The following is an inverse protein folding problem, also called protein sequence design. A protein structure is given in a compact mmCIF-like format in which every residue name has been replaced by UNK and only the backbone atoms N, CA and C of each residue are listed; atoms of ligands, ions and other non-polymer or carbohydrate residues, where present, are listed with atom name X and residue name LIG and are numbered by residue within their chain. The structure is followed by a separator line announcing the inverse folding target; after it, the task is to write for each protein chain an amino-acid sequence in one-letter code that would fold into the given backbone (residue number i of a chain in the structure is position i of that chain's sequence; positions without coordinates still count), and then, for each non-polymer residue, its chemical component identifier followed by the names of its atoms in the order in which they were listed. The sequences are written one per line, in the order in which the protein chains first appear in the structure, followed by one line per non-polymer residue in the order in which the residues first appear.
data_IF_403437344315
#
_entry.id   IF_403437344315
#
_cell.length_a   1.000
_cell.length_b   1.000
_cell.length_c   1.000
_cell.angle_alpha   90.00
_cell.angle_beta   90.00
_cell.angle_gamma   90.00
#
_symmetry.space_group_name_H-M   'P 1'
#
loop_
_entity.id
_entity.type
_entity.pdbx_description
1 polymer ?
#
# COMPACT_ATOMS: atom_id res chain seq x y z
N UNK A 1 19.20 -13.09 -4.45
CA UNK A 1 18.78 -14.56 -4.32
C UNK A 1 18.67 -14.64 -2.76
N UNK A 2 19.71 -15.08 -1.90
CA UNK A 2 19.76 -15.42 -0.49
C UNK A 2 18.83 -14.49 0.34
N UNK A 3 19.08 -12.93 0.28
CA UNK A 3 18.29 -12.27 1.07
C UNK A 3 16.52 -12.38 0.36
N UNK A 4 15.91 -12.64 -1.13
CA UNK A 4 15.12 -12.36 -0.70
C UNK A 4 14.08 -13.59 -0.47
N UNK A 5 14.61 -15.23 -0.65
CA UNK A 5 14.78 -16.17 -0.16
C UNK A 5 14.30 -15.85 1.78
N UNK A 6 15.04 -15.11 1.99
CA UNK A 6 15.00 -15.26 3.57
C UNK A 6 13.73 -13.92 3.81
N UNK A 7 13.28 -13.05 2.93
CA UNK A 7 12.70 -12.34 2.97
C UNK A 7 10.97 -12.76 3.17
N UNK A 8 10.84 -14.06 1.73
CA UNK A 8 9.97 -14.57 1.42
C UNK A 8 9.46 -15.71 2.48
N UNK A 9 10.51 -16.18 3.19
CA UNK A 9 10.36 -17.17 4.26
C UNK A 9 10.00 -16.48 5.92
N UNK A 10 10.35 -15.30 6.07
CA UNK A 10 9.86 -14.79 6.86
C UNK A 10 8.46 -14.21 6.58
N UNK A 11 8.44 -13.45 5.66
CA UNK A 11 6.77 -13.04 5.12
C UNK A 11 5.84 -14.42 5.53
N UNK A 12 6.14 -15.53 4.61
CA UNK A 12 5.32 -16.91 4.62
C UNK A 12 5.01 -17.24 6.57
N UNK A 13 6.07 -17.30 7.07
CA UNK A 13 6.00 -17.82 8.66
C UNK A 13 4.85 -16.62 9.34
N UNK A 14 5.09 -15.63 8.72
CA UNK A 14 4.23 -14.32 9.99
C UNK A 14 2.81 -14.60 9.13
N UNK A 15 2.83 -14.39 7.81
CA UNK A 15 1.72 -14.81 7.12
C UNK A 15 0.50 -15.92 7.83
N UNK A 16 1.17 -17.28 7.98
CA UNK A 16 1.02 -18.12 8.68
C UNK A 16 0.35 -18.13 10.06
N UNK A 17 1.50 -17.30 11.07
CA UNK A 17 1.24 -17.23 12.34
C UNK A 17 -0.43 -15.95 13.36
N UNK A 18 -0.12 -15.05 12.18
CA UNK A 18 -1.67 -14.18 11.80
C UNK A 18 -2.78 -14.89 11.01
N UNK A 19 -2.66 -15.80 10.63
CA UNK A 19 -4.09 -16.29 9.54
C UNK A 19 -4.14 -15.39 8.74
N UNK A 20 -3.45 -14.80 8.11
CA UNK A 20 -3.63 -13.55 7.47
C UNK A 20 -2.71 -14.14 5.77
N UNK A 21 -3.95 -14.22 4.81
CA UNK A 21 -2.92 -14.32 3.32
C UNK A 21 -1.62 -13.69 2.78
N UNK A 22 -0.84 -13.95 1.99
CA UNK A 22 0.29 -13.53 1.71
C UNK A 22 -0.40 -12.18 0.84
N UNK A 23 0.28 -10.98 0.93
CA UNK A 23 -0.42 -9.70 0.09
C UNK A 23 -0.03 -9.57 -0.94
N UNK A 24 -1.15 -9.48 -1.82
CA UNK A 24 -1.51 -9.62 -3.28
C UNK A 24 -0.48 -8.73 -4.11
N UNK A 25 0.06 -7.63 -3.61
CA UNK A 25 0.99 -7.09 -4.54
C UNK A 25 2.64 -8.59 -4.37
N UNK A 26 2.45 -9.17 -3.63
CA UNK A 26 3.96 -10.43 -3.48
C UNK A 26 3.52 -11.72 -3.95
N UNK A 27 2.26 -11.98 -4.65
CA UNK A 27 1.91 -13.23 -5.61
C UNK A 27 2.81 -13.18 -6.33
N UNK A 28 3.34 -12.73 -7.35
CA UNK A 28 4.44 -13.01 -8.49
C UNK A 28 5.30 -14.08 -8.21
N UNK A 29 5.83 -12.98 -6.54
CA UNK A 29 7.52 -13.29 -6.24
C UNK A 29 7.30 -14.37 -5.52
N UNK A 30 5.82 -14.78 -4.74
CA UNK A 30 5.66 -16.37 -3.92
C UNK A 30 5.03 -17.40 -4.80
N UNK A 31 4.74 -17.04 -6.06
CA UNK A 31 4.40 -18.43 -7.02
C UNK A 31 5.44 -18.64 -8.07
N UNK A 32 7.12 -17.86 -8.38
CA UNK A 32 7.74 -18.28 -8.51
C UNK A 32 9.11 -18.85 -7.81
N UNK A 33 8.97 -18.83 -6.28
CA UNK A 33 9.34 -19.40 -5.38
C UNK A 33 8.73 -20.27 -4.41
N UNK A 34 9.41 -21.85 -4.00
CA UNK A 34 8.93 -22.64 -3.16
C UNK A 34 9.26 -21.84 -1.75
N UNK A 35 8.18 -21.60 -0.91
CA UNK A 35 8.25 -20.54 -0.18
C UNK A 35 8.07 -21.90 0.91
N UNK A 36 9.45 -21.65 1.92
CA UNK A 36 9.59 -22.17 3.13
C UNK A 36 9.10 -21.47 4.53
N UNK A 37 9.04 -21.92 5.61
CA UNK A 37 8.52 -21.28 6.94
C UNK A 37 9.93 -21.63 7.69
N UNK A 38 10.01 -20.83 8.60
CA UNK A 38 10.91 -21.14 9.38
C UNK A 38 10.25 -21.52 11.03
N UNK A 39 11.18 -22.15 11.70
CA UNK A 39 10.47 -22.72 13.11
C UNK A 39 10.33 -21.47 14.06
N UNK A 40 11.65 -20.80 14.13
CA UNK A 40 12.21 -19.38 14.62
C UNK A 40 11.76 -18.25 13.77
N UNK A 41 10.61 -17.24 13.90
CA UNK A 41 10.76 -15.87 12.95
C UNK A 41 11.77 -14.54 14.05
N UNK A 42 12.17 -14.91 15.36
CA UNK A 42 12.60 -13.83 16.22
C UNK A 42 14.42 -14.29 15.47
N UNK A 43 14.71 -15.73 15.06
CA UNK A 43 16.01 -15.54 14.97
C UNK A 43 16.07 -15.17 13.33
N UNK A 44 15.00 -15.29 12.60
CA UNK A 44 15.20 -15.12 11.15
C UNK A 44 15.49 -14.06 10.62
N UNK A 45 14.59 -12.79 11.79
CA UNK A 45 14.42 -11.31 11.67
C UNK A 45 15.65 -10.93 12.39
N UNK A 46 16.19 -11.46 13.17
CA UNK A 46 17.49 -11.22 13.41
C UNK A 46 18.58 -11.38 12.15
N UNK A 47 19.10 -12.10 11.89
CA UNK A 47 19.67 -13.02 10.64
C UNK A 47 19.08 -11.94 9.54
N UNK A 48 18.37 -11.73 9.11
CA UNK A 48 17.38 -10.74 8.34
C UNK A 48 18.40 -9.07 8.20
N UNK A 49 18.02 -8.94 9.80
CA UNK A 49 18.72 -7.35 10.56
C UNK A 49 20.62 -7.67 9.63
N UNK A 50 21.16 -8.51 10.35
CA UNK A 50 22.66 -8.67 10.18
C UNK A 50 23.11 -8.62 8.38
N UNK A 51 21.54 -9.25 7.57
CA UNK A 51 22.34 -9.38 6.44
C UNK A 51 21.58 -8.59 5.30
N UNK A 52 20.49 -7.25 5.79
CA UNK A 52 19.85 -6.75 4.53
C UNK A 52 20.50 -5.37 5.12
N UNK A 53 20.29 -4.53 3.88
CA UNK A 53 20.41 -3.19 3.97
C UNK A 53 19.32 -2.49 4.55
N UNK A 54 19.14 -0.94 4.65
CA UNK A 54 18.22 -0.36 5.77
C UNK A 54 17.21 -0.43 4.45
N UNK A 55 17.69 -0.36 3.25
CA UNK A 55 16.02 -0.27 2.31
C UNK A 55 14.89 -1.85 2.55
N UNK A 56 16.18 -3.46 2.31
CA UNK A 56 15.93 -4.47 2.45
C UNK A 56 15.16 -4.38 3.84
N UNK A 57 15.76 -3.70 4.90
CA UNK A 57 15.12 -4.21 5.99
C UNK A 57 13.47 -3.15 6.33
N UNK A 58 13.80 -2.30 5.51
CA UNK A 58 12.34 -1.30 5.84
C UNK A 58 11.13 -2.42 4.73
N UNK A 59 11.49 -2.56 3.92
CA UNK A 59 10.72 -3.00 2.87
C UNK A 59 10.08 -4.49 3.68
N UNK A 60 10.74 -5.35 4.17
CA UNK A 60 10.52 -6.21 5.44
C UNK A 60 9.80 -6.07 6.62
N UNK A 61 9.76 -4.98 7.00
CA UNK A 61 9.33 -4.13 8.02
C UNK A 61 7.46 -3.95 7.66
N UNK A 62 7.56 -3.03 6.81
CA UNK A 62 6.70 -2.77 6.00
C UNK A 62 5.62 -3.57 5.73
N UNK A 63 6.12 -4.89 5.15
CA UNK A 63 5.58 -6.37 4.52
C UNK A 63 4.77 -6.77 5.92
N UNK A 64 5.56 -7.05 6.80
CA UNK A 64 5.44 -7.33 8.38
C UNK A 64 4.39 -6.58 8.77
N UNK A 65 4.68 -5.48 8.75
CA UNK A 65 3.17 -4.54 9.21
C UNK A 65 1.97 -4.90 8.77
N UNK A 66 2.07 -4.71 7.28
CA UNK A 66 0.68 -4.97 6.20
C UNK A 66 -0.18 -6.63 6.90
N UNK A 67 0.75 -7.59 7.10
CA UNK A 67 0.77 -8.81 7.57
C UNK A 67 -0.03 -8.95 8.94
N UNK A 68 0.38 -7.96 10.18
CA UNK A 68 0.25 -7.45 11.52
C UNK A 68 -0.58 -6.74 11.34
N UNK A 69 -1.36 -6.28 10.41
CA UNK A 69 -2.57 -5.49 11.06
C UNK A 69 -3.83 -6.05 10.33
N UNK A 70 -5.21 -5.87 10.97
CA UNK A 70 -6.59 -6.32 10.83
C UNK A 70 -7.65 -5.29 11.43
N UNK A 71 -8.43 -5.32 10.73
CA UNK A 71 -9.55 -4.31 11.42
C UNK A 71 -8.84 -2.89 11.85
N UNK A 72 -8.05 -2.18 11.29
CA UNK A 72 -7.19 -1.00 11.19
C UNK A 72 -6.36 -1.38 12.70
N UNK A 73 -6.22 -2.43 13.37
CA UNK A 73 -5.40 -2.57 14.45
C UNK A 73 -4.23 -3.57 14.51
N UNK A 74 -3.49 -3.62 15.12
CA UNK A 74 -2.23 -3.87 15.13
C UNK A 74 -2.41 -5.71 15.92
N UNK A 75 -2.20 -6.81 15.53
CA UNK A 75 -2.39 -8.11 16.13
C UNK A 75 -1.64 -8.58 17.32
N UNK A 76 -0.47 -8.21 17.00
CA UNK A 76 0.99 -8.66 17.62
C UNK A 76 1.74 -7.66 17.43
N UNK A 77 2.01 -6.66 19.30
CA UNK A 77 2.22 -5.81 19.46
C UNK A 77 3.71 -5.87 19.80
N UNK A 78 3.79 -7.13 20.26
CA UNK A 78 5.52 -8.00 20.46
C UNK A 78 6.53 -8.38 19.20
N UNK A 79 5.41 -8.71 18.10
CA UNK A 79 5.94 -8.37 16.48
C UNK A 79 6.81 -7.50 16.65
N UNK A 80 5.90 -6.13 16.11
CA UNK A 80 6.46 -5.06 15.64
C UNK A 80 7.28 -4.76 16.45
N UNK A 81 7.37 -4.84 17.98
CA UNK A 81 8.49 -4.21 18.90
C UNK A 81 9.84 -4.82 18.61
N UNK A 82 9.62 -6.13 18.26
CA UNK A 82 10.78 -7.20 17.82
C UNK A 82 11.21 -6.86 16.54
N UNK A 83 10.64 -6.81 15.52
CA UNK A 83 10.88 -6.13 14.10
C UNK A 83 12.07 -4.58 14.02
N UNK A 84 11.10 -3.84 14.42
CA UNK A 84 11.64 -2.51 14.95
C UNK A 84 13.10 -2.81 15.57
N UNK A 85 13.79 -3.22 16.30
CA UNK A 85 14.62 -3.84 16.87
C UNK A 85 15.54 -4.70 16.16
N UNK A 86 14.98 -5.71 15.46
CA UNK A 86 16.27 -6.81 15.02
C UNK A 86 16.52 -5.87 13.61
N UNK A 87 15.28 -4.96 12.76
CA UNK A 87 15.68 -4.80 11.32
C UNK A 87 16.40 -3.53 11.78
N UNK A 88 16.51 -2.64 13.14
CA UNK A 88 16.79 -1.44 13.49
C UNK A 88 16.51 -0.48 12.63
N UNK A 89 14.79 -0.36 12.72
CA UNK A 89 14.32 0.49 11.94
C UNK A 89 14.07 1.32 13.25
N UNK A 90 13.85 3.14 12.62
CA UNK A 90 13.36 4.16 13.04
C UNK A 90 12.32 4.29 13.92
N UNK A 91 12.26 4.57 14.81
CA UNK A 91 10.77 4.66 15.61
C UNK A 91 9.67 5.66 14.96
N UNK A 92 10.09 6.70 14.31
CA UNK A 92 9.08 7.43 13.90
C UNK A 92 9.01 6.69 12.69
N UNK A 93 9.79 6.41 11.68
CA UNK A 93 9.51 5.45 10.17
C UNK A 93 8.54 4.64 10.72
N UNK A 94 9.05 3.44 11.74
CA UNK A 94 8.09 2.58 11.90
C UNK A 94 6.53 3.03 11.75
N UNK A 95 6.21 4.04 12.77
CA UNK A 95 4.77 4.70 13.45
C UNK A 95 4.77 5.49 11.87
N UNK A 96 5.64 5.73 11.27
CA UNK A 96 4.85 6.40 9.42
C UNK A 96 4.68 5.27 8.86
N UNK A 97 5.16 4.15 8.14
CA UNK A 97 5.00 3.11 7.75
C UNK A 97 3.99 2.25 8.17
N UNK A 98 3.69 1.86 9.63
CA UNK A 98 2.38 1.74 9.77
C UNK A 98 0.80 1.94 9.63
N UNK A 99 0.82 3.52 10.23
CA UNK A 99 -0.07 4.51 9.63
C UNK A 99 -0.77 4.32 8.26
N UNK A 100 0.35 4.86 7.34
CA UNK A 100 0.35 4.07 5.64
C UNK A 100 -0.47 3.21 5.49
N UNK A 101 0.00 1.93 6.12
CA UNK A 101 -0.51 0.49 5.75
C UNK A 101 -2.02 0.74 6.11
N UNK A 102 -1.89 0.67 8.02
CA UNK A 102 -3.22 0.99 8.06
C UNK A 102 -4.60 2.10 7.09
N UNK A 103 -3.95 2.52 6.86
CA UNK A 103 -4.82 3.64 5.67
C UNK A 103 -5.20 2.78 4.70
N UNK A 104 -4.88 1.93 4.33
CA UNK A 104 -5.06 1.22 3.15
C UNK A 104 -5.77 0.07 3.20
N UNK A 105 -5.72 -0.46 4.67
CA UNK A 105 -6.50 -1.80 5.00
C UNK A 105 -7.84 -1.19 5.81
N UNK A 106 -7.83 -0.07 6.41
CA UNK A 106 -9.23 0.60 6.48
C UNK A 106 -10.47 1.20 5.69
N UNK A 107 -9.75 1.07 4.56
CA UNK A 107 -10.77 1.14 3.17
C UNK A 107 -12.45 1.29 3.56
N UNK A 108 -12.56 0.15 3.85
CA UNK A 108 -14.12 -0.66 4.31
C UNK A 108 -14.83 0.13 5.18
N UNK A 109 -14.11 0.97 6.35
CA UNK A 109 -14.07 1.52 7.62
C UNK A 109 -14.99 3.09 6.93
N UNK A 110 -13.84 3.74 6.07
CA UNK A 110 -13.57 4.76 5.38
C UNK A 110 -14.95 4.95 4.43
N UNK A 111 -14.98 4.31 4.11
CA UNK A 111 -16.49 4.18 2.82
C UNK A 111 -16.96 3.60 3.24
N UNK A 112 -18.52 4.03 3.71
CA UNK A 112 -19.58 3.16 3.98
C UNK A 112 -21.14 3.46 3.17
N UNK A 113 -21.04 4.70 2.47
CA UNK A 113 -21.88 4.60 1.16
C UNK A 113 -21.69 4.33 -0.11
N UNK A 114 -22.38 4.05 -1.03
CA UNK A 114 -22.51 3.59 -2.28
C UNK A 114 -21.80 4.92 -2.99
N UNK A 115 -22.05 6.37 -2.85
CA UNK A 115 -21.61 7.66 -3.86
C UNK A 115 -20.34 7.63 -2.91
N UNK A 116 -19.41 7.67 -1.61
CA UNK A 116 -18.31 7.81 -1.36
C UNK A 116 -17.18 6.53 -2.45
N UNK A 117 -17.72 5.09 -2.45
CA UNK A 117 -17.26 4.44 -3.60
C UNK A 117 -16.76 4.83 -4.59
N UNK A 118 -18.23 5.23 -5.13
CA UNK A 118 -17.92 5.79 -6.65
C UNK A 118 -16.93 7.11 -7.24
N UNK A 119 -17.13 8.09 -5.78
CA UNK A 119 -16.00 8.74 -5.65
C UNK A 119 -14.60 8.22 -5.79
N UNK A 120 -14.65 7.30 -4.68
CA UNK A 120 -13.46 6.52 -4.65
C UNK A 120 -12.63 6.00 -5.93
N UNK A 121 -13.81 5.58 -6.55
CA UNK A 121 -12.83 5.06 -7.78
C UNK A 121 -13.36 5.88 -8.99
N UNK A 122 -13.81 7.01 -8.95
CA UNK A 122 -13.04 8.17 -9.69
C UNK A 122 -11.85 8.51 -9.60
N UNK A 123 -11.80 8.77 -8.44
CA UNK A 123 -10.47 9.66 -8.27
C UNK A 123 -9.32 8.44 -8.48
N UNK A 124 -9.16 7.07 -8.43
CA UNK A 124 -8.47 6.22 -8.34
C UNK A 124 -8.12 5.68 -10.47
N UNK A 125 -9.43 5.81 -10.99
CA UNK A 125 -9.38 6.00 -12.34
C UNK A 125 -8.80 7.38 -12.86
N UNK A 126 -9.02 8.15 -12.83
CA UNK A 126 -8.17 9.15 -12.64
C UNK A 126 -6.97 9.30 -12.50
N UNK A 127 -6.37 8.69 -11.51
CA UNK A 127 -5.07 8.65 -11.30
C UNK A 127 -4.24 7.47 -12.64
N UNK A 128 -4.98 6.65 -12.59
CA UNK A 128 -4.56 5.55 -13.52
C UNK A 128 -4.45 6.07 -14.95
N UNK A 129 -5.33 6.52 -15.21
CA UNK A 129 -5.23 7.36 -16.85
C UNK A 129 -4.47 8.31 -17.19
N UNK A 130 -3.76 8.80 -16.00
CA UNK A 130 -2.98 10.08 -16.02
C UNK A 130 -2.20 9.99 -16.69
N UNK A 131 -1.60 9.07 -17.35
CA UNK A 131 -0.10 8.17 -18.44
C UNK A 131 -1.01 7.82 -19.96
N UNK A 132 -2.22 8.08 -18.97
CA UNK A 132 -3.14 7.58 -20.73
C UNK A 132 -3.26 6.00 -21.15
N UNK A 133 -2.61 5.24 -20.13
CA UNK A 133 -2.76 3.96 -19.58
C UNK A 133 -3.49 4.01 -19.26
N UNK A 134 -4.04 2.65 -18.66
CA UNK A 134 -4.81 1.54 -17.80
C UNK A 134 -4.93 0.05 -18.28
N UNK A 135 -3.43 -0.22 -17.29
CA UNK A 135 -3.20 -1.53 -17.34
C UNK A 135 -3.97 -2.60 -16.92
N UNK A 136 -3.31 -3.96 -17.14
CA UNK A 136 -4.01 -5.23 -16.42
C UNK A 136 -4.30 -5.19 -14.58
N UNK A 137 -2.89 -4.83 -14.67
CA UNK A 137 -2.45 -4.88 -12.98
C UNK A 137 -2.93 -3.52 -12.15
N UNK A 138 -3.22 -3.03 -12.91
CA UNK A 138 -3.84 -1.39 -12.15
C UNK A 138 -5.53 -1.61 -12.15
N UNK A 139 -6.20 -2.17 -13.28
CA UNK A 139 -7.48 -2.69 -13.02
C UNK A 139 -7.87 -4.36 -12.28
N UNK A 140 -6.77 -5.00 -12.13
CA UNK A 140 -6.86 -6.02 -10.96
C UNK A 140 -6.75 -5.69 -9.58
N UNK A 141 -6.08 -4.31 -9.52
CA UNK A 141 -5.85 -3.67 -8.50
C UNK A 141 -7.40 -3.13 -7.97
N UNK A 142 -7.71 -2.30 -8.72
CA UNK A 142 -9.15 -1.65 -8.86
C UNK A 142 -10.18 -2.94 -8.19
N UNK A 143 -10.28 -3.86 -8.75
CA UNK A 143 -11.09 -4.74 -8.35
C UNK A 143 -11.05 -5.32 -7.25
N UNK A 144 -9.76 -5.68 -6.82
CA UNK A 144 -9.19 -6.35 -5.61
C UNK A 144 -9.85 -5.22 -4.55
N UNK A 145 -10.03 -4.33 -4.36
CA UNK A 145 -10.32 -3.35 -3.04
C UNK A 145 -11.45 -2.79 -3.18
N UNK A 146 -12.15 -2.60 -4.54
CA UNK A 146 -13.47 -2.19 -4.46
C UNK A 146 -14.82 -3.06 -4.22
N UNK A 147 -15.69 -3.26 -3.57
CA UNK A 147 -16.76 -4.32 -3.33
C UNK A 147 -17.21 -4.72 -4.53
N UNK A 148 -17.80 -3.80 -5.06
CA UNK A 148 -18.57 -4.39 -6.28
C UNK A 148 -17.76 -3.31 -7.83
N UNK A 149 -17.83 -4.16 -8.82
CA UNK A 149 -17.77 -3.89 -10.10
C UNK A 149 -18.40 -2.09 -10.81
N UNK A 150 -19.67 -2.30 -10.08
CA UNK A 150 -20.99 -1.45 -10.20
C UNK A 150 -20.23 0.44 -9.84
N UNK A 151 -19.32 0.01 -8.77
CA UNK A 151 -18.49 1.52 -8.38
C UNK A 151 -17.49 2.20 -9.44
N UNK A 152 -16.91 1.09 -10.09
CA UNK A 152 -16.13 1.51 -10.86
C UNK A 152 -16.71 1.64 -12.13
N UNK A 153 -17.80 1.30 -12.64
CA UNK A 153 -18.56 2.26 -13.93
C UNK A 153 -19.04 3.44 -13.47
N UNK A 154 -19.52 3.28 -12.22
CA UNK A 154 -19.90 4.99 -11.83
C UNK A 154 -19.00 5.80 -11.46
N UNK A 155 -17.62 5.30 -11.00
CA UNK A 155 -16.32 5.88 -11.05
C UNK A 155 -16.50 6.56 -12.45
N UNK A 156 -16.62 5.79 -13.50
CA UNK A 156 -15.53 6.10 -14.63
C UNK A 156 -16.63 6.98 -15.76
N UNK A 157 -17.94 6.74 -15.51
CA UNK A 157 -19.05 8.01 -15.85
C UNK A 157 -18.81 9.13 -14.81
N UNK A 158 -18.54 9.38 -13.87
CA UNK A 158 -18.29 10.47 -13.07
C UNK A 158 -16.96 11.37 -13.71
N UNK A 159 -15.97 10.49 -14.26
CA UNK A 159 -14.50 10.72 -14.89
C UNK A 159 -14.79 11.47 -16.36
N UNK A 160 -15.42 11.12 -17.27
CA UNK A 160 -16.04 11.60 -18.23
C UNK A 160 -16.78 12.48 -18.31
N UNK A 161 -17.68 12.88 -17.01
CA UNK A 161 -18.92 13.89 -17.34
C UNK A 161 -18.21 15.47 -16.43
N UNK A 162 -16.54 15.56 -15.27
CA UNK A 162 -16.50 16.24 -14.96
C UNK A 162 -14.80 16.25 -15.93
N UNK A 163 -14.27 18.04 -15.89
CA UNK A 163 -13.12 18.45 -16.30
C UNK A 163 -12.19 18.32 -14.88
N UNK A 164 -10.91 17.69 -14.89
CA UNK A 164 -9.41 17.64 -13.50
C UNK A 164 -10.22 18.35 -12.72
N UNK A 165 -10.76 19.51 -12.81
CA UNK A 165 -10.67 21.16 -11.72
C UNK A 165 -12.07 20.34 -10.93
N UNK A 166 -13.32 19.95 -11.44
CA UNK A 166 -13.79 19.89 -10.66
C UNK A 166 -14.30 18.30 -9.72
N UNK A 167 -13.79 17.28 -10.91
CA UNK A 167 -13.37 16.50 -9.86
C UNK A 167 -12.49 16.63 -8.96
N UNK A 168 -11.35 17.61 -9.15
CA UNK A 168 -10.48 17.77 -7.87
C UNK A 168 -11.65 18.28 -6.44
N UNK A 169 -12.19 19.76 -7.00
CA UNK A 169 -13.22 20.15 -5.67
C UNK A 169 -14.40 19.15 -5.13
N UNK A 170 -14.49 18.45 -6.03
CA UNK A 170 -15.53 17.26 -5.90
C UNK A 170 -15.01 16.27 -4.54
N UNK A 171 -13.41 15.84 -5.16
CA UNK A 171 -13.11 14.94 -4.42
C UNK A 171 -12.24 15.49 -3.07
N UNK A 172 -12.24 17.17 -2.71
CA UNK A 172 -12.00 17.80 -1.63
C UNK A 172 -12.88 18.02 -0.73
N UNK A 173 -14.31 17.49 -1.03
CA UNK A 173 -15.70 17.28 -0.55
C UNK A 173 -15.79 15.83 0.66
N UNK A 174 -14.61 14.89 0.01
CA UNK A 174 -14.55 13.90 1.01
C UNK A 174 -13.86 14.17 2.46
N UNK A 175 -14.53 13.13 3.89
CA UNK A 175 -13.26 13.47 4.68
C UNK A 175 -12.40 13.34 4.42
N UNK A 176 -11.64 14.15 5.59
CA UNK A 176 -10.08 13.32 5.75
C UNK A 176 -9.25 12.63 5.67
N UNK A 177 -10.23 11.56 6.14
CA UNK A 177 -9.97 10.14 6.26
C UNK A 177 -10.02 9.59 4.83
N UNK A 178 -11.20 9.40 4.55
CA UNK A 178 -11.06 9.29 2.34
C UNK A 178 -10.44 9.91 1.60
N UNK A 179 -10.17 11.01 2.12
CA UNK A 179 -8.82 11.51 1.45
C UNK A 179 -7.49 11.02 1.20
N UNK A 180 -7.71 10.98 2.61
CA UNK A 180 -5.95 10.05 2.99
C UNK A 180 -5.80 8.39 2.57
N UNK A 181 -7.05 8.08 2.28
CA UNK A 181 -6.89 6.98 2.26
C UNK A 181 -7.40 6.62 0.35
N UNK A 182 -7.92 7.46 -0.55
CA UNK A 182 -7.68 7.85 -1.61
C UNK A 182 -6.61 7.65 -1.79
N UNK A 183 -5.75 9.15 -1.58
CA UNK A 183 -4.27 8.95 -1.82
C UNK A 183 -3.61 7.93 -1.61
N UNK A 184 -3.74 6.82 -0.45
CA UNK A 184 -2.80 5.90 -0.47
C UNK A 184 -3.02 5.00 -1.61
N UNK A 185 -4.04 4.52 -1.82
CA UNK A 185 -4.02 3.63 -3.40
C UNK A 185 -4.00 4.27 -4.37
N UNK A 186 -3.95 5.27 -4.20
CA UNK A 186 -2.88 5.82 -5.75
C UNK A 186 -2.33 6.04 -5.19
N UNK A 187 -1.01 6.19 -4.93
CA UNK A 187 0.39 6.12 -4.40
C UNK A 187 0.46 4.60 -5.10
N UNK A 188 -0.36 3.70 -4.54
CA UNK A 188 -0.22 2.12 -4.12
C UNK A 188 -0.23 1.68 -6.02
N UNK A 189 -1.66 2.38 -6.53
CA UNK A 189 -1.80 1.79 -8.21
C UNK A 189 -0.31 2.31 -8.94
N UNK A 190 0.31 3.61 -8.36
CA UNK A 190 1.93 4.17 -9.52
C UNK A 190 2.95 2.97 -9.06
N UNK A 191 2.75 2.18 -8.29
CA UNK A 191 4.31 1.32 -7.84
C UNK A 191 3.62 -0.07 -8.08
N UNK A 192 2.31 -0.44 -8.65
CA UNK A 192 1.87 -1.99 -8.74
C UNK A 192 2.97 -2.36 -10.22
N UNK A 193 2.85 -2.30 -10.96
CA UNK A 193 3.77 -2.26 -12.81
C UNK A 193 5.11 -2.26 -12.27
N UNK A 194 5.61 -1.27 -11.11
CA UNK A 194 6.97 -1.64 -10.70
C UNK A 194 7.94 -0.45 -11.57
N UNK A 195 6.71 0.17 -11.88
CA UNK A 195 7.95 1.60 -12.93
C UNK A 195 7.10 2.69 -12.68
N UNK A 196 7.74 3.48 -11.59
CA UNK A 196 7.06 4.86 -11.14
C UNK A 196 7.78 6.02 -12.36
N UNK A 197 7.01 7.00 -13.06
CA UNK A 197 7.53 7.69 -14.00
C UNK A 197 6.91 8.84 -13.16
N UNK A 198 7.96 10.15 -13.90
CA UNK A 198 8.10 11.46 -13.72
C UNK A 198 6.62 11.81 -13.81
N UNK A 199 6.18 11.55 -14.59
CA UNK A 199 4.16 12.03 -14.90
C UNK A 199 3.56 11.72 -14.22
N UNK A 200 3.50 10.36 -13.37
CA UNK A 200 2.51 10.14 -12.35
C UNK A 200 2.83 10.68 -10.72
N UNK A 201 4.07 11.09 -11.00
CA UNK A 201 4.68 12.40 -9.51
C UNK A 201 3.92 13.33 -9.66
N UNK A 202 3.69 14.14 -10.31
CA UNK A 202 3.18 15.34 -11.22
C UNK A 202 1.80 15.06 -11.17
N UNK A 203 0.94 14.41 -11.49
CA UNK A 203 -0.26 14.41 -11.15
C UNK A 203 -0.52 14.03 -9.99
N UNK A 204 -0.04 13.17 -8.74
CA UNK A 204 -0.07 12.83 -7.52
C UNK A 204 -0.22 14.46 -6.97
N UNK A 205 1.09 14.93 -7.10
CA UNK A 205 1.41 15.97 -6.55
C UNK A 205 0.10 16.98 -7.18
N UNK A 206 -0.21 17.31 -8.01
CA UNK A 206 -1.75 17.48 -8.19
C UNK A 206 -3.04 17.22 -7.58
N UNK A 207 -2.73 15.69 -7.59
CA UNK A 207 -4.03 15.57 -6.95
C UNK A 207 -4.10 15.61 -5.26
N UNK A 208 -3.16 15.49 -4.67
CA UNK A 208 -2.90 15.62 -3.17
C UNK A 208 -3.53 17.29 -2.73
N UNK A 209 -2.76 18.25 -3.26
CA UNK A 209 -3.30 19.86 -3.68
C UNK A 209 -4.56 19.77 -3.64
N UNK A 210 -5.16 19.01 -4.33
CA UNK A 210 -6.79 19.52 -5.04
C UNK A 210 -7.31 18.74 -3.84
N UNK A 211 -7.29 17.38 -3.21
CA UNK A 211 -8.21 17.23 -2.09
C UNK A 211 -7.64 17.98 -1.23
N UNK A 212 -6.53 18.80 -0.91
CA UNK A 212 -6.22 19.63 0.40
C UNK A 212 -5.57 18.41 1.29
N UNK A 213 -5.09 17.69 0.94
CA UNK A 213 -4.00 16.88 1.79
C UNK A 213 -3.05 17.69 2.61
N UNK A 214 -2.76 17.84 3.55
CA UNK A 214 -1.48 17.97 4.68
C UNK A 214 -0.40 17.42 4.48
N UNK A 215 0.87 18.57 3.64
CA UNK A 215 2.10 17.98 2.78
C UNK A 215 2.94 16.87 3.95
N UNK A 216 2.42 16.92 5.94
CA UNK A 216 2.92 15.84 6.23
C UNK A 216 2.59 14.48 6.29
N UNK A 217 1.16 14.79 5.80
CA UNK A 217 0.32 13.27 5.98
C UNK A 217 0.61 12.70 4.44
N UNK A 218 0.66 13.53 3.57
CA UNK A 218 1.33 12.74 2.26
C UNK A 218 2.59 12.26 2.00
N UNK A 219 3.47 12.97 3.13
CA UNK A 219 5.11 12.48 2.13
C UNK A 219 5.05 11.05 3.78
N UNK A 220 4.22 11.26 4.56
CA UNK A 220 4.52 10.08 5.61
C UNK A 220 3.96 8.91 4.44
N UNK A 221 2.41 9.20 3.86
CA UNK A 221 1.73 8.14 3.09
C UNK A 221 3.50 7.31 1.67
N UNK A 222 3.32 8.34 0.92
CA UNK A 222 4.04 8.42 0.11
C UNK A 222 5.59 7.39 0.63
N UNK A 223 6.24 7.56 1.38
CA UNK A 223 7.04 6.50 2.10
C UNK A 223 7.23 5.89 3.46
N UNK A 224 5.87 5.93 3.28
CA UNK A 224 5.14 4.09 3.89
C UNK A 224 4.86 3.27 2.86
N UNK A 225 4.37 3.96 1.71
CA UNK A 225 4.08 2.87 0.68
C UNK A 225 4.58 2.30 -0.36
N UNK A 226 5.76 3.53 -0.81
CA UNK A 226 7.00 3.23 -1.66
C UNK A 226 7.90 2.31 -0.45
N UNK A 227 8.05 2.22 0.84
CA UNK A 227 8.70 1.24 1.15
C UNK A 227 7.78 0.01 1.33
N UNK A 228 6.35 -0.47 1.16
CA UNK A 228 5.80 -1.62 1.24
C UNK A 228 5.78 -2.17 0.12
N UNK A 229 5.99 -1.30 -1.19
CA UNK A 229 5.80 -2.08 -3.05
C UNK A 229 7.04 -2.51 -3.45
N UNK A 230 8.13 -1.68 -2.73
CA UNK A 230 9.35 -1.27 -3.35
C UNK A 230 10.37 -2.62 -3.25
N UNK A 231 9.91 -4.06 -3.69
CA UNK A 231 10.52 -4.88 -3.43
C UNK A 231 11.21 -5.57 -4.29
N UNK A 232 11.77 -4.81 -5.25
CA UNK A 232 12.84 -4.50 -6.25
C UNK A 232 14.24 -4.85 -5.33
N UNK A 233 14.09 -3.76 -3.96
CA UNK A 233 15.62 -3.68 -3.29
C UNK A 233 16.37 -5.31 -2.74
N UNK A 234 15.31 -6.28 -3.86
CA UNK A 234 16.07 -7.44 -3.10
C UNK A 234 16.82 -8.24 -4.59
N UNK A 235 16.45 -7.28 -5.22
CA UNK A 235 17.07 -8.21 -6.66
C UNK A 235 18.51 -8.04 -7.13
#
# INVERSE_FOLDING_TARGET
MANLNLFLTILKTAAKQNNHPIPSHLSALTESHALTETDDLNTALQQAGESFNDAQCGCLFANLSNLNIKDGRLQNRDLKRESVKALRIDVRDANDVVEAVKTLIQTPEYFQRPEDWDLFCAGLLAMAHADQEFTSEEKDYLERYVPNLKHIEAGAKIVKEKTPSELGETLAELSSRQRRCLAAHSISIMFIDGSWKGSEQEFLELAIERMRIVQFDSDRLLKGLHTLFNVNVFS
#
